data_IF_857091915412
#
_entry.id   IF_857091915412
#
_cell.length_a   1.000
_cell.length_b   1.000
_cell.length_c   1.000
_cell.angle_alpha   90.00
_cell.angle_beta   90.00
_cell.angle_gamma   90.00
#
_symmetry.space_group_name_H-M   'P 1'
#
loop_
_entity.id
_entity.type
_entity.pdbx_description
1 polymer ?
#
# COMPACT_ATOMS: atom_id res chain seq x y z
N UNK A 1 -17.27 5.35 26.66
CA UNK A 1 -16.86 6.25 26.01
C UNK A 1 -16.02 7.85 26.53
N UNK A 2 -16.86 7.97 27.15
CA UNK A 2 -16.00 9.53 28.14
C UNK A 2 -14.40 9.37 28.37
N UNK A 3 -14.05 8.59 28.81
CA UNK A 3 -12.57 7.90 29.60
C UNK A 3 -11.64 7.87 28.27
N UNK A 4 -12.19 7.47 26.76
CA UNK A 4 -11.02 7.12 25.97
C UNK A 4 -11.08 8.82 25.10
N UNK A 5 -11.84 9.35 25.01
CA UNK A 5 -11.69 10.70 24.22
C UNK A 5 -11.19 11.72 25.36
N UNK A 6 -11.03 11.32 27.03
CA UNK A 6 -10.02 12.14 27.48
C UNK A 6 -8.82 11.82 27.68
N UNK A 7 -8.62 10.51 27.46
CA UNK A 7 -6.99 9.71 27.14
C UNK A 7 -6.34 10.63 26.23
N UNK A 8 -7.62 10.92 24.91
CA UNK A 8 -6.81 11.18 23.62
C UNK A 8 -6.59 12.23 23.42
N UNK A 9 -7.58 13.62 24.90
CA UNK A 9 -7.53 14.47 24.54
C UNK A 9 -6.45 15.62 25.21
N UNK A 10 -6.45 14.73 26.60
CA UNK A 10 -6.14 15.70 28.02
C UNK A 10 -5.12 14.91 28.66
N UNK A 11 -5.52 13.47 28.58
CA UNK A 11 -3.47 13.22 28.97
C UNK A 11 -2.45 13.51 28.79
N UNK A 12 -1.22 13.32 28.81
CA UNK A 12 -0.15 14.08 28.70
C UNK A 12 0.86 12.93 27.99
N UNK A 13 0.52 11.80 27.80
CA UNK A 13 1.31 11.12 26.60
C UNK A 13 2.03 12.08 25.50
N UNK A 14 2.67 11.33 24.58
CA UNK A 14 3.22 11.85 23.76
C UNK A 14 3.24 10.63 22.23
N UNK A 15 2.58 11.08 21.36
CA UNK A 15 2.77 10.48 20.00
C UNK A 15 3.75 9.76 19.23
N UNK A 16 4.48 10.66 19.53
CA UNK A 16 5.08 10.83 18.76
C UNK A 16 6.70 9.54 19.45
N UNK A 17 6.39 9.58 20.89
CA UNK A 17 7.42 8.72 21.67
C UNK A 17 6.44 7.31 21.19
N UNK A 18 5.59 7.35 21.49
CA UNK A 18 5.05 5.61 21.45
C UNK A 18 5.19 5.32 19.55
N UNK A 19 5.17 5.92 19.23
CA UNK A 19 5.10 5.85 17.48
C UNK A 19 6.81 4.83 17.45
N UNK A 20 7.75 6.19 17.82
CA UNK A 20 9.15 5.26 18.28
C UNK A 20 9.34 4.08 18.74
N UNK A 21 8.23 3.96 19.96
CA UNK A 21 8.98 2.43 20.39
C UNK A 21 7.97 1.62 20.00
N UNK A 22 7.28 1.51 19.46
CA UNK A 22 6.31 0.63 18.52
C UNK A 22 7.48 0.56 17.19
N UNK A 23 7.91 1.32 16.66
CA UNK A 23 8.91 1.16 15.32
C UNK A 23 9.75 0.37 16.23
N UNK A 24 10.66 0.73 17.03
CA UNK A 24 11.49 -0.20 17.68
C UNK A 24 11.65 -1.39 18.46
N UNK A 25 9.98 -1.47 18.69
CA UNK A 25 9.78 -3.31 18.69
C UNK A 25 9.88 -3.75 17.30
N UNK A 26 8.97 -2.88 16.00
CA UNK A 26 8.93 -4.06 14.55
C UNK A 26 10.30 -4.06 14.73
N UNK A 27 11.13 -3.33 14.65
CA UNK A 27 12.92 -3.61 13.83
C UNK A 27 13.28 -4.65 15.05
N UNK A 28 13.43 -5.03 16.19
CA UNK A 28 13.48 -5.79 17.36
C UNK A 28 13.06 -7.20 17.20
N UNK A 29 11.97 -7.25 16.74
CA UNK A 29 10.87 -8.78 16.52
C UNK A 29 11.35 -9.53 15.03
N UNK A 30 12.03 -10.50 15.18
CA UNK A 30 12.63 -11.47 13.94
C UNK A 30 11.47 -11.39 12.82
N UNK A 31 10.07 -11.56 13.73
CA UNK A 31 8.37 -12.18 12.82
C UNK A 31 8.34 -10.76 12.33
N UNK A 32 8.86 -9.47 12.14
CA UNK A 32 8.69 -8.09 11.94
C UNK A 32 9.29 -7.44 11.14
N UNK A 33 10.91 -7.40 11.66
CA UNK A 33 11.86 -6.85 11.73
C UNK A 33 11.89 -6.58 9.78
N UNK A 34 11.70 -5.17 9.92
CA UNK A 34 12.12 -4.77 8.27
C UNK A 34 13.12 -5.05 7.72
N UNK A 35 13.44 -5.25 6.17
CA UNK A 35 15.01 -5.94 5.48
C UNK A 35 15.09 -5.10 4.16
N UNK A 36 16.26 -4.95 3.69
CA UNK A 36 16.89 -4.23 2.74
C UNK A 36 15.97 -4.69 1.51
N UNK A 37 15.34 -5.72 1.53
CA UNK A 37 14.70 -5.99 0.19
C UNK A 37 12.86 -5.57 -0.14
N UNK A 38 12.83 -5.00 1.20
CA UNK A 38 10.93 -4.61 1.48
C UNK A 38 10.88 -2.91 0.86
N UNK A 39 10.11 -2.57 0.90
CA UNK A 39 9.58 -1.51 0.10
C UNK A 39 8.58 -0.37 0.99
N UNK A 40 9.00 1.12 1.18
CA UNK A 40 8.92 2.02 1.64
C UNK A 40 7.73 2.61 1.22
N UNK A 41 6.74 2.03 1.23
CA UNK A 41 5.59 2.62 0.40
C UNK A 41 4.53 3.82 0.84
N UNK A 42 4.67 4.80 0.05
CA UNK A 42 3.93 6.52 0.51
C UNK A 42 2.82 6.74 -0.32
N UNK A 43 1.73 7.08 0.37
CA UNK A 43 0.22 7.28 -0.34
C UNK A 43 -0.27 8.68 1.03
N UNK A 44 -1.76 8.89 0.49
CA UNK A 44 -2.06 9.87 1.33
C UNK A 44 -4.15 9.12 1.16
N UNK A 45 -4.45 9.09 2.55
CA UNK A 45 -5.82 8.67 2.61
C UNK A 45 -6.33 10.25 3.05
N UNK A 46 -7.25 10.14 2.61
CA UNK A 46 -8.89 10.98 3.08
C UNK A 46 -9.96 10.56 3.80
N UNK A 47 -10.03 11.54 4.71
CA UNK A 47 -11.59 10.99 5.76
C UNK A 47 -12.01 11.88 5.73
N UNK A 48 -13.86 11.76 5.31
CA UNK A 48 -14.43 13.57 5.09
C UNK A 48 -14.94 12.93 6.42
N UNK A 49 -15.18 14.49 6.78
CA UNK A 49 -15.17 15.15 8.33
C UNK A 49 -16.55 16.23 7.83
N UNK A 50 -17.24 16.49 8.65
CA UNK A 50 -18.44 17.65 8.72
C UNK A 50 -18.02 18.87 9.77
N UNK A 51 -18.63 19.93 9.75
CA UNK A 51 -17.76 21.23 10.29
C UNK A 51 -16.88 21.74 9.94
N UNK A 52 -16.20 22.93 10.50
CA UNK A 52 -14.81 23.76 10.28
C UNK A 52 -14.18 23.95 11.23
N UNK A 53 -14.36 23.45 12.01
CA UNK A 53 -13.07 23.35 13.77
C UNK A 53 -12.58 22.59 14.18
N UNK A 54 -12.13 21.28 13.49
CA UNK A 54 -11.72 20.41 13.16
C UNK A 54 -10.02 21.22 12.84
N UNK A 55 -9.20 20.49 13.31
CA UNK A 55 -7.78 20.97 12.88
C UNK A 55 -7.89 19.97 11.89
N UNK A 56 -6.33 20.10 10.95
CA UNK A 56 -6.32 20.01 9.51
C UNK A 56 -7.27 20.00 8.53
N UNK A 57 -8.83 20.28 8.90
CA UNK A 57 -9.80 20.22 8.01
C UNK A 57 -9.71 21.44 6.75
N UNK A 58 -10.67 20.87 5.69
CA UNK A 58 -10.44 21.65 4.69
C UNK A 58 -11.14 20.94 3.33
N UNK A 59 -11.76 21.58 2.30
CA UNK A 59 -11.85 20.93 1.14
C UNK A 59 -10.34 20.50 0.61
N UNK A 60 -10.31 19.07 0.33
CA UNK A 60 -9.11 18.52 -0.37
C UNK A 60 -10.09 17.34 -1.11
N UNK A 61 -9.16 16.83 -2.01
CA UNK A 61 -9.34 15.60 -2.77
C UNK A 61 -9.55 14.37 -2.06
N UNK A 62 -10.32 13.81 -1.82
CA UNK A 62 -10.89 12.49 -0.98
C UNK A 62 -10.75 11.27 -1.85
N UNK A 63 -9.98 10.42 -2.00
CA UNK A 63 -9.66 9.35 -3.33
C UNK A 63 -11.00 8.49 -3.34
N UNK A 64 -10.81 7.74 -1.49
CA UNK A 64 -12.46 7.08 -1.63
C UNK A 64 -13.67 7.11 -2.07
N UNK A 65 -13.88 8.53 -2.62
CA UNK A 65 -15.04 9.56 -2.42
C UNK A 65 -14.91 10.05 -3.95
N UNK A 66 -13.85 9.34 -4.77
CA UNK A 66 -13.48 9.90 -5.83
C UNK A 66 -13.67 11.70 -6.55
N UNK A 67 -14.02 12.47 -5.17
CA UNK A 67 -14.53 14.02 -5.29
C UNK A 67 -13.70 14.91 -4.50
N UNK A 68 -13.29 15.97 -4.72
CA UNK A 68 -12.81 16.77 -3.81
C UNK A 68 -14.22 17.39 -2.69
N UNK A 69 -13.94 17.34 -1.01
CA UNK A 69 -14.99 17.16 -0.58
C UNK A 69 -14.37 18.04 1.07
N UNK A 70 -15.29 18.26 1.55
CA UNK A 70 -14.54 18.54 3.11
C UNK A 70 -14.17 17.32 4.04
N UNK A 71 -12.86 17.32 4.56
CA UNK A 71 -12.40 16.25 5.00
C UNK A 71 -11.16 16.46 5.48
N UNK A 72 -10.12 15.66 6.22
CA UNK A 72 -8.33 15.69 6.65
C UNK A 72 -8.26 14.29 5.98
N UNK A 73 -6.86 14.89 5.46
CA UNK A 73 -6.33 14.19 4.59
C UNK A 73 -4.75 13.91 5.11
N UNK A 74 -4.68 12.73 5.72
CA UNK A 74 -3.04 11.85 6.20
C UNK A 74 -2.63 11.69 4.80
N UNK A 75 -1.11 12.13 5.55
CA UNK A 75 0.14 11.33 4.56
C UNK A 75 0.80 10.58 5.58
N UNK A 76 0.57 9.00 4.53
CA UNK A 76 1.30 7.68 5.49
C UNK A 76 2.08 6.99 4.61
N UNK A 77 2.98 6.61 5.47
CA UNK A 77 4.45 5.41 5.50
C UNK A 77 3.89 4.46 5.63
N UNK A 78 4.07 3.43 4.83
CA UNK A 78 4.37 1.57 5.11
C UNK A 78 5.23 0.97 4.47
N UNK A 79 5.74 0.60 5.17
CA UNK A 79 6.53 -1.10 5.28
C UNK A 79 5.95 -2.32 4.96
N UNK A 80 6.55 -2.58 3.68
CA UNK A 80 5.88 -3.83 2.91
C UNK A 80 7.07 -4.47 2.46
N UNK A 81 6.88 -6.50 2.39
CA UNK A 81 6.95 -7.09 1.65
C UNK A 81 6.18 -7.95 0.95
N UNK A 82 6.03 -8.85 0.45
CA UNK A 82 5.20 -10.25 -0.43
C UNK A 82 4.07 -10.42 0.63
N UNK A 83 5.15 -10.84 2.19
CA UNK A 83 3.94 -11.02 3.02
C UNK A 83 3.83 -10.49 4.21
N UNK A 84 4.59 -9.64 4.31
CA UNK A 84 3.74 -8.52 5.51
C UNK A 84 3.89 -7.17 5.33
N UNK A 85 3.21 -6.53 5.65
CA UNK A 85 3.32 -5.25 5.91
C UNK A 85 2.42 -4.35 6.85
N UNK A 86 2.77 -3.16 6.90
CA UNK A 86 2.43 -2.17 8.04
C UNK A 86 2.68 -0.97 8.05
N UNK A 87 1.56 -0.43 9.16
CA UNK A 87 2.08 1.51 8.59
C UNK A 87 2.70 1.63 9.31
N UNK A 88 3.69 2.63 9.00
CA UNK A 88 4.82 3.17 9.93
C UNK A 88 4.50 4.67 10.58
N UNK A 89 3.96 5.55 10.06
CA UNK A 89 4.26 6.78 9.95
C UNK A 89 2.55 7.64 9.92
N UNK A 90 2.34 8.24 9.78
CA UNK A 90 0.95 9.18 9.65
C UNK A 90 0.99 10.84 10.09
N UNK A 91 0.59 11.28 9.16
CA UNK A 91 0.92 12.95 9.24
C UNK A 91 0.05 13.71 8.83
N UNK A 92 -1.43 14.28 9.67
CA UNK A 92 -2.10 14.67 9.00
C UNK A 92 -1.54 16.43 8.55
N UNK A 93 -2.26 16.38 6.96
CA UNK A 93 -1.97 17.42 6.13
C UNK A 93 -2.40 18.77 6.92
N UNK A 94 -2.06 19.49 6.70
CA UNK A 94 -2.60 21.10 7.24
C UNK A 94 -2.75 21.95 5.77
N UNK A 95 -3.87 22.19 5.23
CA UNK A 95 -4.07 23.37 4.34
C UNK A 95 -3.99 24.87 4.85
N UNK A 96 -3.40 25.42 3.66
CA UNK A 96 -2.64 26.62 4.06
C UNK A 96 -3.59 27.77 4.69
N UNK A 97 -4.78 27.54 4.82
CA UNK A 97 -5.61 28.38 5.47
C UNK A 97 -5.80 28.14 6.73
N UNK A 98 -5.22 27.22 7.78
CA UNK A 98 -5.08 26.95 9.00
C UNK A 98 -3.67 27.93 9.52
N UNK A 99 -2.55 28.90 8.71
CA UNK A 99 -1.53 29.10 8.88
C UNK A 99 -1.53 30.43 9.01
N UNK A 100 -1.04 31.14 9.71
CA UNK A 100 -1.60 32.69 9.71
C UNK A 100 -0.80 33.86 8.38
N UNK A 101 0.07 33.00 7.65
CA UNK A 101 0.42 33.44 6.19
C UNK A 101 0.54 32.71 5.39
N UNK A 102 -0.43 31.94 5.67
CA UNK A 102 -0.76 30.48 4.24
C UNK A 102 0.50 30.12 4.01
N UNK A 103 0.76 29.96 2.65
CA UNK A 103 1.73 28.85 2.15
C UNK A 103 3.36 29.60 2.33
N UNK A 104 2.83 30.98 2.61
CA UNK A 104 4.36 31.34 3.14
C UNK A 104 5.13 31.46 4.57
N UNK A 105 3.52 30.76 5.57
CA UNK A 105 4.49 30.30 6.60
C UNK A 105 5.36 29.78 6.68
N UNK A 106 6.42 29.64 7.96
CA UNK A 106 7.51 28.41 7.79
C UNK A 106 7.45 26.87 8.58
N UNK A 107 5.85 27.33 9.30
CA UNK A 107 4.99 26.09 9.41
C UNK A 107 4.38 24.98 8.64
N UNK A 108 3.93 25.55 7.62
CA UNK A 108 3.34 25.13 6.33
C UNK A 108 4.42 23.99 5.92
N UNK A 109 3.56 22.91 5.83
CA UNK A 109 4.70 21.96 4.49
C UNK A 109 3.46 21.62 3.47
N UNK A 110 4.10 20.99 2.30
CA UNK A 110 2.85 20.50 1.42
C UNK A 110 2.85 18.91 1.58
N UNK A 111 2.10 18.36 1.11
CA UNK A 111 1.95 16.85 1.40
C UNK A 111 3.32 16.21 0.40
N UNK A 112 4.10 16.49 -0.43
CA UNK A 112 5.36 15.70 -0.80
C UNK A 112 6.74 16.15 0.22
N UNK A 113 6.15 17.24 1.32
CA UNK A 113 7.42 17.57 1.83
C UNK A 113 7.16 16.92 3.33
N UNK A 114 6.07 16.73 3.28
CA UNK A 114 5.33 15.43 4.61
C UNK A 114 5.57 13.91 4.31
N UNK A 115 5.65 13.94 3.08
CA UNK A 115 5.83 12.78 2.53
C UNK A 115 7.51 12.13 2.48
N UNK A 116 8.35 13.40 2.23
CA UNK A 116 9.60 13.19 2.01
C UNK A 116 10.13 12.97 3.61
N UNK A 117 9.64 14.11 4.13
CA UNK A 117 10.57 13.40 5.66
C UNK A 117 10.01 12.75 5.99
N UNK A 118 8.73 11.82 6.13
CA UNK A 118 8.40 10.73 6.81
C UNK A 118 9.02 9.63 6.17
N UNK A 119 9.83 9.14 4.63
CA UNK A 119 10.66 8.54 4.26
C UNK A 119 12.08 9.00 5.04
N UNK A 120 12.86 10.03 5.70
CA UNK A 120 13.77 10.04 5.83
C UNK A 120 13.81 10.02 7.29
N UNK A 121 12.22 9.81 7.87
CA UNK A 121 12.39 9.34 9.25
C UNK A 121 12.46 8.05 9.38
N UNK A 122 11.76 7.31 8.35
CA UNK A 122 11.79 6.02 8.44
C UNK A 122 13.44 5.32 8.40
N UNK A 123 14.28 5.94 7.61
CA UNK A 123 16.01 5.58 7.44
C UNK A 123 15.81 5.76 8.79
N UNK A 124 16.06 7.08 9.33
CA UNK A 124 16.42 7.31 10.53
C UNK A 124 16.55 6.36 11.27
N UNK A 125 15.61 6.19 11.16
CA UNK A 125 14.77 4.61 12.85
C UNK A 125 15.13 3.48 12.26
N UNK A 126 16.35 3.45 11.17
CA UNK A 126 16.77 1.95 10.89
C UNK A 126 16.06 1.29 9.94
N UNK A 127 14.83 1.61 9.79
CA UNK A 127 13.97 0.75 8.82
C UNK A 127 14.41 0.46 7.64
N UNK A 128 15.02 -0.89 7.43
CA UNK A 128 15.83 -1.23 6.16
C UNK A 128 14.52 -1.33 4.84
N UNK A 129 15.14 -0.95 3.74
CA UNK A 129 14.03 -1.36 2.74
C UNK A 129 14.66 -0.61 1.37
N UNK A 130 14.67 -1.15 0.22
CA UNK A 130 15.20 -1.14 -1.06
C UNK A 130 14.89 -0.36 -2.24
N UNK A 131 13.52 0.90 -1.79
CA UNK A 131 13.00 2.24 -2.37
C UNK A 131 11.85 2.35 -1.88
N UNK A 132 11.38 3.60 -2.38
CA UNK A 132 10.49 4.35 -1.63
C UNK A 132 9.42 4.17 -3.56
N UNK A 133 8.65 3.49 -2.95
CA UNK A 133 7.33 3.83 -3.93
C UNK A 133 6.33 4.40 -3.20
N UNK A 134 5.39 4.87 -4.31
CA UNK A 134 4.29 5.73 -4.41
C UNK A 134 3.70 5.72 -6.00
N UNK A 135 2.78 6.36 -6.01
CA UNK A 135 1.64 6.52 -7.00
C UNK A 135 1.82 7.48 -8.02
N UNK A 136 1.42 7.75 -9.20
CA UNK A 136 1.59 9.31 -9.90
C UNK A 136 1.34 10.59 -9.43
N UNK A 137 0.49 10.83 -7.86
CA UNK A 137 0.10 11.63 -7.06
C UNK A 137 1.57 12.45 -6.98
N UNK A 138 2.41 11.22 -6.29
CA UNK A 138 3.54 11.78 -5.95
C UNK A 138 4.80 11.70 -7.23
N UNK A 139 4.84 10.35 -8.03
CA UNK A 139 5.61 10.09 -8.93
C UNK A 139 5.56 11.42 -9.66
N UNK A 140 4.25 11.93 -10.30
CA UNK A 140 4.62 13.21 -11.47
C UNK A 140 5.40 14.22 -11.27
N UNK A 141 5.99 14.80 -9.52
CA UNK A 141 6.48 15.73 -9.04
C UNK A 141 7.61 15.30 -9.00
N UNK A 142 8.37 16.36 -9.81
CA UNK A 142 9.94 16.56 -9.96
C UNK A 142 10.72 16.83 -8.55
N UNK A 143 9.99 17.62 -7.93
CA UNK A 143 10.51 18.30 -6.63
C UNK A 143 10.86 17.31 -5.53
N UNK A 144 9.66 16.44 -5.83
CA UNK A 144 9.46 15.07 -5.19
C UNK A 144 10.84 14.30 -5.31
N UNK A 145 10.78 14.02 -6.17
CA UNK A 145 11.81 12.49 -6.53
C UNK A 145 13.33 13.19 -6.53
N UNK A 146 13.11 14.76 -6.39
CA UNK A 146 14.49 15.27 -6.34
C UNK A 146 14.88 15.12 -4.90
N UNK A 147 13.91 15.96 -3.92
CA UNK A 147 14.06 15.35 -2.35
C UNK A 147 14.52 14.40 -2.11
N UNK A 148 13.92 13.20 -2.77
CA UNK A 148 14.31 11.15 -2.14
C UNK A 148 15.75 11.16 -2.60
N UNK A 149 15.89 11.79 -4.03
CA UNK A 149 17.57 11.16 -4.68
C UNK A 149 18.45 12.40 -3.63
N UNK A 150 18.18 13.55 -3.33
CA UNK A 150 19.25 14.67 -2.60
C UNK A 150 19.52 13.93 -0.61
N UNK A 151 18.11 12.84 -0.49
CA UNK A 151 18.53 12.22 0.69
C UNK A 151 19.29 11.05 0.58
N UNK A 152 19.71 10.19 -0.47
CA UNK A 152 20.00 9.09 -0.76
C UNK A 152 18.92 8.34 -0.42
N UNK A 153 17.46 8.41 -0.73
CA UNK A 153 16.71 7.41 -1.12
C UNK A 153 16.22 7.43 -2.44
N UNK A 154 16.60 5.87 -2.86
CA UNK A 154 15.94 5.32 -4.15
C UNK A 154 14.62 5.49 -4.25
N UNK A 155 14.23 5.26 -5.18
CA UNK A 155 12.42 5.39 -5.70
C UNK A 155 12.01 4.44 -6.79
N UNK A 156 10.94 3.82 -7.16
CA UNK A 156 10.24 3.55 -7.92
C UNK A 156 8.53 3.96 -7.96
N UNK A 157 8.38 4.67 -8.90
CA UNK A 157 7.24 5.73 -8.44
C UNK A 157 6.79 5.81 -9.46
N UNK A 158 5.10 5.65 -10.50
CA UNK A 158 4.47 5.52 -11.41
C UNK A 158 4.27 6.96 -12.12
N UNK A 159 4.21 6.79 -13.34
CA UNK A 159 3.83 8.43 -13.83
C UNK A 159 2.18 8.38 -14.46
N UNK A 160 1.35 9.38 -14.61
CA UNK A 160 0.61 9.69 -15.44
C UNK A 160 1.10 9.41 -16.79
N UNK A 161 0.30 8.20 -18.03
CA UNK A 161 0.32 7.79 -19.02
C UNK A 161 0.88 9.38 -19.58
N UNK A 162 0.53 10.40 -19.76
CA UNK A 162 0.37 11.97 -20.27
C UNK A 162 1.34 12.70 -19.18
N UNK A 163 2.15 12.31 -18.22
CA UNK A 163 3.02 13.17 -17.74
C UNK A 163 4.27 13.61 -18.57
N UNK A 164 4.14 14.74 -18.94
CA UNK A 164 5.07 15.81 -19.83
C UNK A 164 6.79 15.74 -19.62
N UNK A 165 7.57 15.85 -20.41
CA UNK A 165 9.00 15.76 -20.12
C UNK A 165 9.50 16.44 -21.15
N UNK A 166 10.71 17.33 -21.26
CA UNK A 166 11.10 18.16 -22.16
C UNK A 166 11.74 16.95 -23.13
N UNK A 167 11.53 17.29 -24.65
CA UNK A 167 11.86 15.86 -25.42
C UNK A 167 12.66 16.95 -26.46
N UNK A 168 13.14 16.11 -27.37
CA UNK A 168 14.11 16.97 -28.56
C UNK A 168 13.43 16.43 -29.50
N UNK A 169 13.17 17.24 -30.91
CA UNK A 169 12.90 15.90 -32.26
C UNK A 169 11.46 14.84 -32.34
N UNK A 170 12.29 13.89 -32.62
CA UNK A 170 11.80 12.99 -32.63
C UNK A 170 11.28 12.06 -31.41
N UNK A 171 12.32 12.07 -29.71
CA UNK A 171 11.95 11.89 -28.69
C UNK A 171 10.53 11.97 -28.39
N UNK A 172 10.05 10.83 -27.74
CA UNK A 172 8.94 10.71 -27.16
C UNK A 172 8.61 11.96 -25.90
N UNK A 173 7.35 12.17 -25.45
CA UNK A 173 6.94 13.26 -24.80
C UNK A 173 6.65 12.85 -23.40
N UNK A 174 5.77 11.76 -23.85
CA UNK A 174 4.79 11.25 -22.83
C UNK A 174 5.12 10.00 -22.66
N UNK A 175 5.26 9.21 -21.24
CA UNK A 175 5.39 8.03 -20.98
C UNK A 175 4.56 6.73 -21.85
N UNK A 176 3.37 7.45 -22.08
CA UNK A 176 2.69 6.26 -23.65
C UNK A 176 3.51 6.14 -24.72
N UNK A 177 3.85 7.44 -25.22
CA UNK A 177 4.41 7.88 -26.27
C UNK A 177 5.56 7.01 -26.41
N UNK A 178 6.20 7.11 -25.32
CA UNK A 178 7.60 6.16 -25.46
C UNK A 178 7.58 4.64 -24.92
N UNK A 179 6.10 4.05 -24.74
CA UNK A 179 6.02 2.96 -24.54
C UNK A 179 5.59 2.68 -25.88
N UNK A 180 4.48 3.55 -26.65
CA UNK A 180 4.39 2.98 -28.36
C UNK A 180 5.76 2.97 -29.12
N UNK A 181 6.88 3.74 -28.55
CA UNK A 181 7.88 3.55 -29.49
C UNK A 181 8.74 1.98 -29.64
N UNK A 182 8.56 1.17 -28.47
CA UNK A 182 8.71 0.01 -28.10
C UNK A 182 8.85 -1.05 -29.29
N UNK A 183 9.81 -1.81 -30.06
CA UNK A 183 9.42 -2.80 -30.57
C UNK A 183 8.53 -3.97 -30.09
N UNK A 184 7.24 -4.41 -30.41
CA UNK A 184 6.76 -5.90 -29.89
C UNK A 184 5.84 -6.29 -31.75
N UNK A 185 5.86 -7.97 -31.37
CA UNK A 185 5.43 -8.46 -32.47
C UNK A 185 4.68 -9.26 -31.83
N UNK A 186 4.47 -10.16 -30.68
CA UNK A 186 3.82 -11.50 -30.03
C UNK A 186 5.15 -11.82 -28.91
N UNK A 187 4.62 -12.76 -28.10
CA UNK A 187 5.25 -13.52 -27.13
C UNK A 187 6.81 -14.26 -27.32
N UNK A 188 6.44 -14.66 -28.71
CA UNK A 188 7.77 -15.51 -29.13
C UNK A 188 8.82 -14.67 -29.33
N UNK A 189 8.23 -13.10 -30.10
CA UNK A 189 8.97 -12.59 -31.08
C UNK A 189 9.06 -10.92 -29.87
N UNK A 190 9.48 -10.93 -28.52
CA UNK A 190 8.76 -9.74 -28.01
C UNK A 190 9.39 -8.39 -28.29
N UNK A 191 10.66 -8.32 -28.79
CA UNK A 191 11.35 -7.18 -29.50
C UNK A 191 12.00 -6.61 -28.06
N UNK A 192 11.32 -4.98 -27.70
CA UNK A 192 12.36 -4.65 -26.25
C UNK A 192 11.73 -5.00 -25.25
N UNK A 193 10.68 -5.86 -25.24
CA UNK A 193 10.29 -6.20 -24.15
C UNK A 193 10.47 -7.76 -23.48
N UNK A 194 10.38 -7.54 -21.91
CA UNK A 194 11.36 -8.94 -21.42
C UNK A 194 9.99 -9.37 -20.71
N UNK A 195 9.52 -10.80 -20.65
CA UNK A 195 8.75 -11.49 -19.74
C UNK A 195 9.05 -11.12 -18.33
N UNK A 196 8.22 -10.86 -17.52
CA UNK A 196 7.94 -10.84 -16.31
C UNK A 196 6.89 -11.70 -15.31
N UNK A 197 7.56 -12.36 -15.02
CA UNK A 197 6.48 -13.45 -13.86
C UNK A 197 6.23 -12.54 -12.94
N UNK A 198 4.88 -12.60 -12.28
CA UNK A 198 4.52 -11.66 -11.27
C UNK A 198 3.79 -13.19 -10.32
N UNK A 199 4.03 -13.18 -9.12
CA UNK A 199 3.16 -14.05 -8.50
C UNK A 199 2.56 -13.17 -6.82
N UNK A 200 1.20 -13.91 -6.93
CA UNK A 200 0.39 -12.84 -6.00
C UNK A 200 0.12 -13.96 -4.87
N UNK A 201 -0.62 -13.16 -3.56
CA UNK A 201 0.11 -14.14 -2.05
C UNK A 201 -1.01 -15.05 -2.15
N UNK A 202 -1.93 -15.34 -3.42
CA UNK A 202 -3.38 -16.29 -3.76
C UNK A 202 -2.76 -17.66 -4.34
N UNK A 203 -1.42 -17.25 -4.90
CA UNK A 203 -0.62 -18.29 -5.28
C UNK A 203 -0.28 -18.11 -6.99
N UNK A 204 -1.44 -17.80 -7.59
CA UNK A 204 -1.67 -17.62 -8.80
C UNK A 204 -0.14 -16.68 -9.54
N UNK A 205 -0.21 -16.67 -10.65
CA UNK A 205 0.96 -15.82 -11.45
C UNK A 205 0.62 -15.37 -12.57
N UNK A 206 0.90 -14.08 -12.86
CA UNK A 206 0.50 -13.83 -13.91
C UNK A 206 1.75 -13.08 -14.71
N UNK A 207 1.55 -13.50 -15.94
CA UNK A 207 2.86 -12.90 -17.01
C UNK A 207 2.67 -11.62 -17.14
N UNK A 208 3.39 -10.78 -16.92
CA UNK A 208 3.71 -9.21 -17.22
C UNK A 208 4.65 -8.96 -18.41
N UNK A 209 4.90 -8.25 -19.16
CA UNK A 209 5.67 -7.69 -20.27
C UNK A 209 6.48 -5.81 -19.71
N UNK A 210 7.80 -5.87 -19.47
CA UNK A 210 8.44 -5.10 -18.92
C UNK A 210 9.45 -4.20 -20.21
N UNK A 211 10.02 -3.38 -20.16
CA UNK A 211 10.90 -2.50 -21.18
C UNK A 211 11.23 -1.52 -20.66
N UNK A 212 12.78 -0.90 -20.93
CA UNK A 212 13.68 0.09 -20.08
C UNK A 212 13.06 1.32 -21.68
N UNK A 213 12.33 2.43 -21.32
CA UNK A 213 11.75 3.42 -22.28
C UNK A 213 12.90 4.24 -22.80
N UNK A 214 12.33 5.19 -23.44
CA UNK A 214 13.07 6.24 -23.33
C UNK A 214 12.13 7.49 -23.46
N UNK A 215 12.00 8.47 -22.64
CA UNK A 215 11.51 9.89 -22.66
C UNK A 215 12.23 11.20 -22.27
N UNK A 216 12.57 12.03 -23.41
CA UNK A 216 12.85 12.99 -23.11
C UNK A 216 14.41 12.68 -22.82
N UNK A 217 15.19 13.35 -21.97
CA UNK A 217 16.38 12.75 -20.83
C UNK A 217 16.71 11.87 -20.50
N UNK A 218 15.13 10.95 -19.89
CA UNK A 218 14.93 9.90 -19.18
C UNK A 218 15.65 8.67 -20.46
N UNK A 219 15.93 7.49 -20.08
CA UNK A 219 16.39 6.45 -20.03
C UNK A 219 17.39 5.64 -19.42
N UNK A 220 17.76 3.98 -20.34
CA UNK A 220 18.11 3.26 -19.14
C UNK A 220 19.38 3.35 -18.89
N UNK A 221 20.09 4.61 -19.41
CA UNK A 221 21.22 4.61 -18.70
C UNK A 221 21.56 6.60 -18.45
N UNK A 222 20.22 7.01 -18.00
CA UNK A 222 20.37 8.50 -17.36
C UNK A 222 20.14 7.73 -15.88
N UNK A 223 20.19 9.19 -15.37
CA UNK A 223 20.00 9.61 -14.03
C UNK A 223 18.30 9.49 -13.32
N UNK A 224 17.08 9.02 -14.20
CA UNK A 224 16.16 8.09 -14.09
C UNK A 224 15.48 7.70 -15.40
N UNK A 225 15.43 6.29 -15.37
CA UNK A 225 14.85 5.33 -16.39
C UNK A 225 13.48 5.70 -16.06
N UNK A 226 12.88 5.10 -17.10
CA UNK A 226 11.64 4.76 -17.28
C UNK A 226 11.28 3.64 -17.62
N UNK A 227 10.83 2.43 -17.00
CA UNK A 227 10.49 1.23 -16.58
C UNK A 227 9.10 0.89 -17.32
N UNK A 228 8.66 0.72 -18.24
CA UNK A 228 7.01 0.40 -19.05
C UNK A 228 6.99 -1.19 -18.26
N UNK A 229 5.88 -1.46 -17.62
CA UNK A 229 5.12 -2.63 -17.52
C UNK A 229 4.05 -3.23 -17.59
N UNK A 230 3.35 -3.85 -18.22
CA UNK A 230 1.91 -4.04 -19.00
C UNK A 230 2.04 -5.80 -18.68
N UNK A 231 0.94 -6.22 -19.06
CA UNK A 231 -0.38 -7.24 -19.59
C UNK A 231 -0.37 -7.43 -20.78
N UNK A 232 -0.02 -6.26 -21.75
CA UNK A 232 -0.08 -6.49 -23.29
C UNK A 232 0.46 -5.11 -23.59
N UNK A 233 1.72 -5.32 -24.33
CA UNK A 233 2.42 -4.40 -25.19
C UNK A 233 1.35 -3.85 -26.29
N UNK A 234 0.85 -4.61 -26.98
CA UNK A 234 0.39 -4.22 -28.04
C UNK A 234 -0.75 -3.11 -28.07
N UNK A 235 -1.62 -3.21 -26.63
CA UNK A 235 -2.62 -2.24 -26.43
C UNK A 235 -2.50 -1.20 -25.08
N UNK A 236 -1.62 -1.87 -24.32
CA UNK A 236 -0.76 -1.06 -23.12
C UNK A 236 -2.38 -0.30 -22.64
N UNK A 237 -3.17 -1.54 -21.88
CA UNK A 237 -4.31 -1.53 -21.20
C UNK A 237 -4.10 -0.36 -19.67
N UNK A 238 -4.87 0.46 -20.15
CA UNK A 238 -4.64 2.01 -18.64
C UNK A 238 -5.08 0.97 -17.17
N UNK A 239 -5.58 -0.24 -16.97
CA UNK A 239 -5.70 -0.18 -15.80
C UNK A 239 -4.71 -1.59 -15.51
N UNK A 240 -3.71 -1.72 -16.61
CA UNK A 240 -2.67 -2.99 -16.31
C UNK A 240 -1.53 -2.46 -17.25
N UNK A 241 -1.39 -1.01 -16.86
CA UNK A 241 0.54 -0.60 -17.95
C UNK A 241 0.38 0.73 -16.72
N UNK A 242 1.97 0.22 -16.36
CA UNK A 242 2.72 1.36 -15.70
C UNK A 242 3.66 2.03 -15.92
N UNK A 243 3.78 3.29 -16.09
CA UNK A 243 5.08 3.75 -16.40
C UNK A 243 6.09 4.58 -15.30
N UNK A 244 6.99 3.55 -14.82
CA UNK A 244 7.97 3.65 -13.64
C UNK A 244 9.34 4.56 -13.88
N UNK A 245 9.02 5.25 -12.70
CA UNK A 245 10.47 6.38 -12.93
C UNK A 245 11.22 6.09 -12.11
N UNK A 246 12.55 5.46 -11.58
CA UNK A 246 13.46 5.33 -10.80
C UNK A 246 14.62 5.40 -11.35
N UNK A 247 15.13 5.93 -9.90
CA UNK A 247 16.47 6.27 -10.49
C UNK A 247 17.52 5.13 -10.04
N UNK A 248 17.25 4.28 -9.74
CA UNK A 248 18.01 2.58 -9.34
C UNK A 248 18.46 2.43 -11.00
N UNK A 249 19.85 2.33 -11.23
CA UNK A 249 20.70 1.86 -11.93
C UNK A 249 19.96 0.45 -13.10
N UNK A 250 20.12 0.33 -14.39
CA UNK A 250 20.23 -0.81 -14.81
C UNK A 250 21.55 -2.00 -14.53
N UNK A 251 21.37 -3.01 -14.80
CA UNK A 251 22.44 -3.99 -14.50
C UNK A 251 22.89 -3.54 -15.96
N UNK A 252 24.46 -3.88 -15.92
CA UNK A 252 25.43 -4.08 -17.07
C UNK A 252 25.28 -2.30 -17.86
N UNK A 253 24.40 -1.53 -17.06
CA UNK A 253 24.53 0.04 -17.57
C UNK A 253 25.95 0.66 -16.54
N UNK A 254 26.06 2.11 -17.58
CA UNK A 254 27.65 2.91 -17.25
C UNK A 254 26.89 3.75 -15.73
N UNK A 255 26.15 3.53 -15.28
CA UNK A 255 26.18 4.03 -14.26
C UNK A 255 25.99 3.17 -12.61
N UNK A 256 25.64 2.07 -12.80
CA UNK A 256 26.08 0.62 -11.82
C UNK A 256 27.13 0.70 -11.21
N UNK A 257 28.48 1.09 -11.73
CA UNK A 257 29.84 1.38 -11.34
C UNK A 257 29.83 2.04 -10.10
N UNK A 258 29.21 3.41 -10.59
CA UNK A 258 29.18 4.84 -9.76
C UNK A 258 27.73 4.96 -8.96
N UNK A 259 27.03 4.03 -8.74
CA UNK A 259 25.92 4.02 -7.84
C UNK A 259 25.90 3.60 -6.45
N UNK A 260 25.50 4.17 -5.79
CA UNK A 260 25.89 3.60 -3.86
C UNK A 260 24.70 2.47 -4.08
N UNK A 261 23.51 2.46 -4.96
CA UNK A 261 22.48 1.80 -4.76
C UNK A 261 22.65 0.75 -5.97
N UNK A 262 23.02 -0.54 -5.33
CA UNK A 262 22.71 -2.30 -6.12
C UNK A 262 22.14 -1.51 -7.75
N UNK A 263 22.17 -2.07 -8.85
CA UNK A 263 21.54 -2.04 -9.67
C UNK A 263 20.10 -2.83 -9.51
N UNK A 264 18.96 -2.37 -10.66
CA UNK A 264 17.81 -3.20 -10.47
C UNK A 264 17.37 -4.04 -11.60
N UNK A 265 17.30 -5.04 -12.39
CA UNK A 265 16.40 -5.53 -13.29
C UNK A 265 14.78 -5.09 -13.24
N UNK A 266 14.58 -5.17 -14.72
CA UNK A 266 13.03 -5.24 -15.01
C UNK A 266 12.26 -5.82 -14.17
N UNK A 267 12.52 -6.99 -13.63
CA UNK A 267 11.80 -7.80 -12.88
C UNK A 267 12.04 -7.28 -11.42
N UNK A 268 12.51 -6.51 -10.85
CA UNK A 268 13.07 -6.23 -9.67
C UNK A 268 12.36 -4.72 -9.62
N UNK A 269 12.19 -3.77 -10.34
CA UNK A 269 11.41 -2.57 -11.01
C UNK A 269 10.05 -3.13 -10.47
N UNK A 270 9.44 -4.19 -11.27
CA UNK A 270 8.16 -4.33 -10.91
C UNK A 270 7.82 -4.71 -10.01
N UNK A 271 8.55 -5.73 -9.46
CA UNK A 271 8.40 -6.60 -7.97
C UNK A 271 8.32 -4.77 -6.95
N UNK A 272 9.15 -4.10 -7.29
CA UNK A 272 8.86 -2.79 -6.16
C UNK A 272 7.57 -2.08 -5.92
N UNK A 273 6.99 -1.83 -7.29
CA UNK A 273 6.30 -1.22 -7.70
C UNK A 273 4.73 -2.32 -7.20
N UNK A 274 4.90 -2.93 -8.19
CA UNK A 274 3.77 -4.21 -7.54
C UNK A 274 3.43 -4.30 -5.94
N UNK A 275 4.18 -4.23 -5.21
CA UNK A 275 4.25 -4.21 -3.47
C UNK A 275 3.35 -3.08 -2.94
N UNK A 276 3.38 -1.76 -4.14
CA UNK A 276 2.51 -1.12 -3.33
C UNK A 276 1.00 -1.00 -2.89
N UNK A 277 0.62 -1.94 -3.65
CA UNK A 277 -1.30 -2.50 -3.53
C UNK A 277 -1.38 -2.22 -1.75
N UNK A 278 -0.06 -3.17 -0.91
CA UNK A 278 -0.13 -2.90 0.19
C UNK A 278 -0.53 -2.21 1.19
N UNK A 279 0.03 -0.51 0.67
CA UNK A 279 -0.67 0.37 1.25
C UNK A 279 -2.26 0.59 1.30
N UNK A 280 -2.68 0.07 0.45
CA UNK A 280 -4.22 0.22 0.03
C UNK A 280 -5.25 -0.98 0.96
N UNK A 281 -4.45 -2.29 1.19
CA UNK A 281 -5.09 -2.96 2.20
C UNK A 281 -4.84 -2.40 3.43
N UNK A 282 -3.78 -1.84 3.79
CA UNK A 282 -3.51 -1.38 5.14
C UNK A 282 -4.71 -0.44 5.64
N UNK A 283 -4.77 0.42 4.57
CA UNK A 283 -5.91 1.07 4.92
C UNK A 283 -7.30 0.70 5.07
N UNK A 284 -7.75 -0.46 3.84
CA UNK A 284 -9.21 -1.00 4.27
C UNK A 284 -9.04 -1.76 5.70
N UNK A 285 -8.05 -2.11 6.28
CA UNK A 285 -8.15 -2.40 7.74
C UNK A 285 -8.06 -1.56 8.34
N UNK A 286 -7.37 -0.77 8.85
CA UNK A 286 -6.95 0.61 9.70
C UNK A 286 -8.49 1.14 9.05
N UNK A 287 -9.16 1.50 8.54
CA UNK A 287 -10.32 2.21 8.27
C UNK A 287 -11.64 1.39 8.88
N UNK A 288 -11.26 -0.15 8.11
CA UNK A 288 -12.68 -1.03 7.97
C UNK A 288 -12.71 -1.62 9.79
N UNK A 289 -11.31 -1.82 10.54
CA UNK A 289 -11.63 -2.66 11.54
C UNK A 289 -11.38 -1.89 12.80
N UNK A 290 -10.17 -1.10 12.53
CA UNK A 290 -9.41 -0.56 13.41
C UNK A 290 -9.71 1.12 14.22
N UNK A 291 -10.80 1.36 13.34
CA UNK A 291 -11.71 2.62 13.57
C UNK A 291 -11.02 4.03 13.50
N UNK A 292 -9.61 4.01 12.15
CA UNK A 292 -9.05 5.19 12.03
C UNK A 292 -10.05 6.56 11.40
N UNK A 293 -10.94 6.49 10.87
CA UNK A 293 -11.78 7.70 10.50
C UNK A 293 -12.91 7.77 11.74
N UNK A 294 -13.36 6.91 12.66
CA UNK A 294 -13.98 7.17 13.75
C UNK A 294 -14.05 8.15 14.74
N UNK A 295 -12.74 8.41 14.59
CA UNK A 295 -12.40 9.53 15.93
C UNK A 295 -13.94 10.87 15.44
N UNK A 296 -13.76 11.19 17.05
CA UNK A 296 -14.70 12.64 17.35
C UNK A 296 -13.64 14.17 17.27
N UNK A 297 -12.88 13.89 18.20
CA UNK A 297 -11.43 14.63 18.57
C UNK A 297 -11.30 15.47 17.20
N UNK A 298 -11.06 16.78 17.99
CA UNK A 298 -10.84 18.05 16.95
C UNK A 298 -10.03 18.28 16.84
N UNK A 299 -8.84 19.01 18.12
CA UNK A 299 -7.37 19.05 18.35
C UNK A 299 -6.14 18.18 17.36
N UNK A 300 -5.31 18.55 16.77
CA UNK A 300 -4.10 17.91 16.09
C UNK A 300 -3.66 17.01 17.28
N UNK A 301 -3.05 17.21 18.22
CA UNK A 301 -2.69 16.47 19.49
C UNK A 301 -3.58 15.15 19.23
N UNK A 302 -4.74 15.25 19.44
CA UNK A 302 -5.67 14.10 19.72
C UNK A 302 -5.72 13.41 18.60
N UNK A 303 -6.11 14.08 17.20
CA UNK A 303 -6.12 13.66 15.74
C UNK A 303 -4.46 12.72 15.90
N UNK A 304 -3.35 13.03 15.88
CA UNK A 304 -2.46 11.99 15.88
C UNK A 304 -2.51 11.05 16.99
N UNK A 305 -3.03 11.15 18.21
CA UNK A 305 -2.91 10.08 19.17
C UNK A 305 -3.79 9.02 18.78
N UNK A 306 -4.82 9.10 18.41
CA UNK A 306 -5.74 8.33 17.43
C UNK A 306 -5.09 7.73 16.67
N UNK A 307 -4.78 8.23 15.32
CA UNK A 307 -3.76 7.20 14.57
C UNK A 307 -2.79 6.37 14.80
N UNK A 308 -2.15 7.42 15.95
CA UNK A 308 -0.93 6.35 16.50
C UNK A 308 -1.20 5.25 17.20
N UNK A 309 -2.71 4.88 17.85
CA UNK A 309 -3.15 3.79 18.45
C UNK A 309 -3.52 2.86 17.53
N UNK A 310 -4.25 3.16 16.44
CA UNK A 310 -4.73 2.77 15.46
C UNK A 310 -3.59 1.99 14.91
N UNK A 311 -2.40 2.58 14.59
CA UNK A 311 -1.27 2.00 14.51
C UNK A 311 -0.14 1.26 15.01
N UNK A 312 -0.78 1.34 16.65
CA UNK A 312 -0.22 0.19 17.44
C UNK A 312 -0.92 -1.03 17.85
N UNK A 313 -2.85 -0.63 17.50
CA UNK A 313 -2.97 -1.84 17.46
C UNK A 313 -3.28 -2.94 16.28
N UNK A 314 -2.62 -2.32 14.94
CA UNK A 314 -2.42 -2.93 13.21
C UNK A 314 -1.10 -3.61 14.12
N UNK A 315 0.14 -3.20 14.56
CA UNK A 315 1.53 -3.67 15.03
C UNK A 315 0.89 -4.78 15.85
N UNK A 316 0.15 -4.93 16.91
CA UNK A 316 -0.40 -5.95 17.59
C UNK A 316 -1.27 -6.99 17.12
N UNK A 317 -1.65 -6.59 15.82
CA UNK A 317 -2.18 -7.87 15.41
C UNK A 317 -1.28 -8.89 14.63
N UNK A 318 -0.05 -8.23 14.46
CA UNK A 318 0.83 -9.15 13.31
C UNK A 318 1.64 -9.95 14.76
N UNK A 319 1.78 -9.10 15.68
CA UNK A 319 2.60 -9.83 17.20
C UNK A 319 1.87 -10.87 17.52
N UNK A 320 0.76 -10.69 17.52
CA UNK A 320 -0.76 -11.99 18.43
C UNK A 320 -0.51 -13.01 17.06
N UNK A 321 -0.49 -12.42 15.67
CA UNK A 321 0.08 -13.95 14.80
C UNK A 321 0.93 -14.29 14.55
N UNK A 322 2.20 -13.93 15.32
CA UNK A 322 3.23 -14.65 15.30
C UNK A 322 3.51 -15.33 16.54
N UNK A 323 2.67 -14.81 18.04
CA UNK A 323 2.56 -15.40 18.89
C UNK A 323 2.15 -16.84 19.14
N UNK A 324 2.92 -17.78 19.75
CA UNK A 324 2.69 -18.88 19.56
C UNK A 324 0.93 -18.94 20.86
N UNK A 325 -0.33 -19.70 20.12
CA UNK A 325 -0.80 -19.90 21.03
C UNK A 325 -0.65 -19.97 23.06
N UNK A 326 -1.63 -19.31 23.34
CA UNK A 326 -1.57 -19.43 24.85
C UNK A 326 -1.84 -21.09 25.38
N UNK A 327 -0.71 -21.46 26.02
CA UNK A 327 -0.96 -22.45 27.00
C UNK A 327 -2.11 -22.49 27.55
N UNK A 328 -2.98 -23.60 26.80
CA UNK A 328 -3.87 -23.86 28.05
C UNK A 328 -3.61 -24.89 28.98
N UNK A 329 -3.34 -24.46 30.09
CA UNK A 329 -3.24 -25.36 31.33
C UNK A 329 -4.70 -25.94 31.54
N UNK A 330 -4.09 -27.09 32.08
CA UNK A 330 -5.11 -28.14 31.65
C UNK A 330 -6.08 -27.97 33.03
N UNK A 331 -5.85 -27.08 33.82
CA UNK A 331 -7.17 -26.52 34.83
C UNK A 331 -8.18 -25.82 34.30
N UNK A 332 -7.81 -25.40 33.00
CA UNK A 332 -8.77 -23.97 32.70
C UNK A 332 -9.82 -25.35 31.37
N UNK A 333 -9.33 -26.05 30.76
CA UNK A 333 -10.20 -26.77 29.93
C UNK A 333 -11.76 -26.88 30.88
N UNK A 334 -12.81 -26.59 29.59
CA UNK A 334 -13.91 -26.44 30.49
C UNK A 334 -14.41 -28.14 30.59
N UNK A 335 -15.32 -28.16 31.54
CA UNK A 335 -15.78 -30.29 31.47
C UNK A 335 -16.00 -30.58 30.53
N UNK A 336 -15.85 -31.60 30.25
CA UNK A 336 -16.06 -32.52 29.17
C UNK A 336 -17.73 -32.79 29.42
N UNK A 337 -18.44 -32.10 28.55
CA UNK A 337 -20.14 -32.40 28.55
C UNK A 337 -20.26 -33.83 28.82
N UNK A 338 -20.90 -34.05 29.97
CA UNK A 338 -21.70 -35.16 30.49
C UNK A 338 -22.09 -36.20 29.32
N UNK A 339 -21.40 -37.56 29.25
CA UNK A 339 -21.89 -38.32 28.45
C UNK A 339 -23.71 -38.87 28.47
N UNK A 340 -24.07 -38.21 27.36
CA UNK A 340 -25.71 -38.14 27.08
C UNK A 340 -25.22 -39.94 27.63
N UNK A 341 -26.37 -40.78 28.15
CA UNK A 341 -26.74 -41.79 28.57
C UNK A 341 -27.92 -42.63 27.43
N UNK A 342 -27.35 -43.81 26.33
CA UNK A 342 -27.42 -44.46 25.45
C UNK A 342 -29.00 -44.31 25.08
N UNK A 343 -29.19 -43.61 24.09
CA UNK A 343 -30.61 -43.66 23.59
C UNK A 343 -30.53 -45.54 22.61
N UNK A 344 -31.78 -45.62 22.57
CA UNK A 344 -32.14 -47.23 22.14
C UNK A 344 -32.23 -47.17 20.85
N UNK A 345 -31.77 -48.16 20.06
CA UNK A 345 -31.50 -48.78 18.81
C UNK A 345 -32.56 -48.52 17.91
N UNK A 346 -33.18 -47.93 17.22
CA UNK A 346 -34.74 -47.75 16.66
C UNK A 346 -34.06 -48.29 15.01
N UNK A 347 -34.83 -49.57 14.98
CA UNK A 347 -34.46 -50.53 13.56
C UNK A 347 -34.56 -49.83 12.63
N UNK A 348 -33.48 -50.43 11.07
CA UNK A 348 -33.41 -50.56 10.03
C UNK A 348 -34.41 -50.00 9.39
N UNK A 349 -34.64 -48.61 8.60
CA UNK A 349 -34.79 -48.82 7.10
C UNK A 349 -34.08 -47.90 6.21
N UNK A 350 -33.73 -48.23 4.94
CA UNK A 350 -33.31 -48.48 3.25
C UNK A 350 -32.85 -46.81 3.49
N UNK A 351 -31.81 -46.94 2.68
CA UNK A 351 -30.86 -45.72 1.87
C UNK A 351 -31.71 -45.74 0.51
N UNK A 352 -31.51 -44.40 -0.21
CA UNK A 352 -31.26 -44.14 -1.33
C UNK A 352 -29.67 -43.81 -1.45
N UNK A 353 -28.63 -43.64 -2.98
CA UNK A 353 -27.71 -43.57 -2.65
C UNK A 353 -27.32 -42.15 -2.67
N UNK A 354 -26.06 -41.74 -2.55
CA UNK A 354 -25.29 -40.19 -2.83
C UNK A 354 -24.74 -39.67 -4.20
N UNK A 355 -24.62 -38.74 -4.51
CA UNK A 355 -23.60 -38.52 -5.32
C UNK A 355 -22.29 -38.23 -4.79
N UNK A 356 -20.71 -38.43 -5.60
CA UNK A 356 -19.42 -38.27 -4.90
C UNK A 356 -19.12 -37.14 -4.46
N UNK A 357 -17.91 -37.42 -4.12
CA UNK A 357 -16.64 -36.34 -3.21
C UNK A 357 -16.82 -36.35 -2.03
N UNK A 358 -15.52 -37.05 -1.63
CA UNK A 358 -15.10 -36.38 -0.12
C UNK A 358 -13.80 -37.32 -0.09
N UNK A 359 -12.35 -36.60 0.12
CA UNK A 359 -11.38 -36.79 0.41
C UNK A 359 -10.94 -36.71 2.14
N UNK A 360 -10.12 -37.50 2.63
CA UNK A 360 -10.47 -38.18 3.69
C UNK A 360 -9.03 -37.24 4.63
N UNK A 361 -9.89 -36.82 5.94
CA UNK A 361 -9.13 -36.49 7.09
C UNK A 361 -7.79 -37.27 7.22
N UNK A 362 -6.59 -37.01 7.48
CA UNK A 362 -5.47 -37.62 7.76
C UNK A 362 -4.88 -37.37 8.66
N UNK A 363 -5.44 -37.89 9.93
CA UNK A 363 -4.22 -37.15 10.99
C UNK A 363 -2.87 -37.70 10.97
N UNK A 364 -1.92 -36.46 11.26
CA UNK A 364 -0.17 -36.66 11.27
C UNK A 364 0.42 -35.83 11.51
N UNK A 365 0.40 -35.67 13.29
CA UNK A 365 1.24 -34.52 14.37
C UNK A 365 2.58 -35.04 13.73
N UNK A 366 3.13 -34.29 13.55
CA UNK A 366 4.57 -34.03 13.31
C UNK A 366 5.24 -32.66 14.24
N UNK A 367 6.39 -32.86 14.33
CA UNK A 367 6.61 -31.33 15.66
C UNK A 367 7.31 -30.61 14.51
N UNK A 368 7.17 -29.60 14.71
CA UNK A 368 8.39 -28.57 13.96
C UNK A 368 8.26 -28.27 12.69
N UNK A 369 7.62 -27.68 11.75
CA UNK A 369 7.44 -26.95 10.74
C UNK A 369 6.63 -25.49 10.85
N UNK A 370 7.75 -24.49 10.45
CA UNK A 370 7.12 -23.22 10.11
C UNK A 370 5.42 -23.10 9.45
N UNK A 371 4.43 -23.11 9.98
CA UNK A 371 3.40 -22.44 9.41
C UNK A 371 3.62 -21.87 8.27
N UNK A 372 2.78 -22.16 6.98
CA UNK A 372 2.80 -21.19 6.06
C UNK A 372 2.35 -20.21 6.32
N UNK A 373 2.46 -18.97 5.60
CA UNK A 373 2.39 -17.68 6.14
C UNK A 373 0.67 -17.56 5.26
N UNK A 374 0.19 -18.09 4.57
CA UNK A 374 -1.02 -18.41 3.67
C UNK A 374 -2.45 -17.94 4.00
N UNK A 375 -2.73 -17.64 5.47
CA UNK A 375 -3.63 -16.97 5.77
C UNK A 375 -3.54 -15.80 6.69
N UNK A 376 -4.15 -14.70 6.69
CA UNK A 376 -4.03 -13.80 7.31
C UNK A 376 -4.62 -14.10 8.44
N UNK A 377 -4.71 -13.38 9.68
CA UNK A 377 -5.65 -13.69 10.77
C UNK A 377 -6.84 -13.25 10.69
N UNK A 378 -7.88 -14.68 11.38
CA UNK A 378 -9.14 -14.24 11.30
C UNK A 378 -9.75 -12.73 10.69
N UNK A 379 -9.50 -11.77 12.17
CA UNK A 379 -9.71 -10.67 11.99
C UNK A 379 -9.23 -9.93 10.52
N UNK A 380 -8.59 -10.58 9.82
CA UNK A 380 -8.49 -10.04 8.41
C UNK A 380 -9.07 -10.32 7.28
N UNK A 381 -9.31 -11.79 7.31
CA UNK A 381 -9.86 -12.33 6.22
C UNK A 381 -11.06 -12.10 5.74
N UNK A 382 -11.79 -11.01 6.27
CA UNK A 382 -13.92 -11.43 6.25
C UNK A 382 -13.74 -10.05 4.66
N UNK A 383 -12.77 -9.47 4.18
CA UNK A 383 -12.94 -8.68 3.21
C UNK A 383 -12.12 -9.09 1.40
N UNK A 384 -12.46 -10.40 1.12
CA UNK A 384 -12.31 -10.78 0.21
C UNK A 384 -13.51 -10.87 -1.09
N UNK A 385 -14.86 -10.44 -0.44
CA UNK A 385 -15.71 -10.38 -0.92
C UNK A 385 -16.38 -8.77 -1.63
N UNK A 386 -15.49 -8.15 -1.92
CA UNK A 386 -16.11 -7.05 -2.60
C UNK A 386 -15.60 -6.71 -4.15
N UNK A 387 -15.92 -7.29 -5.45
CA UNK A 387 -15.76 -7.37 -6.09
C UNK A 387 -16.71 -5.81 -6.14
N UNK A 388 -15.77 -5.03 -8.02
CA UNK A 388 -16.48 -4.08 -7.98
C UNK A 388 -17.83 -3.95 -8.74
N UNK A 389 -18.60 -3.90 -8.23
CA UNK A 389 -20.32 -3.78 -9.62
C UNK A 389 -19.67 -2.51 -10.49
N UNK A 390 -19.59 -2.63 -11.77
CA UNK A 390 -19.79 -1.94 -12.34
C UNK A 390 -20.95 -1.14 -13.09
N UNK A 391 -21.71 -0.05 -12.16
CA UNK A 391 -22.94 0.74 -12.42
C UNK A 391 -22.46 1.20 -13.79
N UNK A 392 -22.77 0.70 -14.67
CA UNK A 392 -23.20 1.51 -16.28
C UNK A 392 -24.01 2.35 -16.48
N UNK A 393 -24.02 3.71 -16.28
CA UNK A 393 -24.56 5.23 -16.36
C UNK A 393 -25.91 4.53 -17.49
N UNK A 394 -27.21 5.01 -17.16
CA UNK A 394 -28.25 4.74 -17.69
C UNK A 394 -28.44 5.79 -18.40
N UNK A 395 -28.58 5.59 -20.28
CA UNK A 395 -28.49 6.81 -21.18
C UNK A 395 -29.79 7.82 -21.06
N UNK A 396 -30.19 8.27 -20.01
CA UNK A 396 -31.19 9.64 -19.92
C UNK A 396 -30.66 10.71 -19.37
N UNK A 397 -29.75 11.24 -19.18
CA UNK A 397 -29.13 12.48 -18.81
C UNK A 397 -28.25 13.26 -19.93
N UNK A 398 -28.50 13.05 -21.61
CA UNK A 398 -28.52 14.09 -22.47
C UNK A 398 -29.35 14.59 -23.13
N UNK A 399 -29.98 15.72 -22.23
CA UNK A 399 -30.74 16.67 -22.50
C UNK A 399 -31.26 18.08 -21.77
N UNK A 400 -30.05 19.00 -21.78
CA UNK A 400 -30.40 19.74 -21.25
C UNK A 400 -29.24 20.53 -20.88
N UNK A 401 -28.46 21.39 -21.72
CA UNK A 401 -27.34 22.76 -21.38
C UNK A 401 -27.14 23.35 -23.24
N UNK A 402 -28.30 24.01 -23.73
CA UNK A 402 -27.90 25.15 -24.56
C UNK A 402 -27.36 26.44 -23.41
N UNK A 403 -26.29 26.90 -23.99
CA UNK A 403 -26.09 28.43 -23.58
C UNK A 403 -26.89 29.60 -24.10
N UNK A 404 -27.38 30.85 -23.44
CA UNK A 404 -27.84 32.10 -24.09
C UNK A 404 -26.69 32.81 -24.52
N UNK A 405 -27.10 33.53 -25.77
CA UNK A 405 -26.94 34.55 -26.93
C UNK A 405 -26.23 35.52 -26.23
#
# INVERSE_FOLDING_TARGET
MQRLQFFLSESTWDHEQVNARRVELLLADPATAPHPGGVLVIDDSGDRKDGKATAHIGRQWLGRLGKTDNGIVTVTTCWADENLYYPLHAVPYSPAHHFPKGKSDPGFRTKLQIAAELARTAKTAGVGFRAVAADCAYGDQDSFRRQLASAGLPFVMDLKPSHGTWAYGKDAYTPVDAARALTWTDPEHPGDWTAVERTFRDGHTETWWAADARLGWWGPDGNVRLVVATTDPATLPPQATWYLATDLPRPGGPREADSPEPAAGLHEVVRIYGIRHWIEQSYKQVKGELGWADFQVRSDTAIRRHQTLVTCAFSFCWDAWFSPPPEVSPETAPPEPPEEPGRPERGTNQTPPAPHGHLAQGDTRRPGLARPLDQPPTMLASLDECTPTTRTPSPDQRRRRRPPA
#
